data_IF_647137074815
#
_entry.id   IF_647137074815
#
_cell.length_a   1.000
_cell.length_b   1.000
_cell.length_c   1.000
_cell.angle_alpha   90.00
_cell.angle_beta   90.00
_cell.angle_gamma   90.00
#
_symmetry.space_group_name_H-M   'P 1'
#
loop_
_entity.id
_entity.type
_entity.pdbx_description
1 polymer ?
#
# COMPACT_ATOMS: atom_id res chain seq x y z
N UNK A 1 1.27 24.57 -9.22
CA UNK A 1 2.14 25.30 -9.48
C UNK A 1 2.15 26.55 -7.77
N UNK A 2 3.24 26.78 -7.93
CA UNK A 2 3.68 27.61 -6.68
C UNK A 2 4.85 28.89 -6.79
N UNK A 3 4.41 30.04 -6.33
CA UNK A 3 5.29 31.03 -7.14
C UNK A 3 5.70 31.17 -8.53
N UNK A 4 4.89 30.66 -9.87
CA UNK A 4 5.51 30.53 -11.17
C UNK A 4 5.89 29.41 -11.54
N UNK A 5 6.54 28.65 -10.57
CA UNK A 5 6.92 27.32 -11.01
C UNK A 5 5.83 25.98 -11.10
N UNK A 6 6.05 24.95 -11.82
CA UNK A 6 5.53 23.94 -12.22
C UNK A 6 6.19 22.65 -11.65
N UNK A 7 5.56 22.09 -10.07
CA UNK A 7 6.39 20.80 -9.38
C UNK A 7 5.17 19.43 -9.64
N UNK A 8 5.84 18.59 -9.77
CA UNK A 8 5.44 17.07 -9.69
C UNK A 8 5.90 16.50 -7.85
N UNK A 9 4.81 15.70 -7.88
CA UNK A 9 4.64 15.16 -6.44
C UNK A 9 4.30 14.01 -7.05
N UNK A 10 5.22 12.66 -6.24
CA UNK A 10 4.34 11.09 -6.15
C UNK A 10 2.82 11.35 -5.07
N UNK A 11 1.85 11.28 -5.46
CA UNK A 11 0.42 11.82 -4.66
C UNK A 11 0.84 10.32 -3.71
N UNK A 12 1.41 9.14 -3.96
CA UNK A 12 1.65 8.29 -3.11
C UNK A 12 2.42 8.17 -1.94
N UNK A 13 3.17 9.04 -1.77
CA UNK A 13 4.46 9.70 -1.06
C UNK A 13 4.13 11.13 0.05
N UNK A 14 2.65 11.01 0.32
CA UNK A 14 2.74 12.72 1.28
C UNK A 14 1.88 12.53 2.12
N UNK A 15 1.59 11.22 2.82
CA UNK A 15 0.94 11.11 4.33
C UNK A 15 1.71 11.36 5.51
N UNK A 16 2.72 10.60 5.74
CA UNK A 16 3.43 10.80 6.62
C UNK A 16 4.39 12.28 6.34
N UNK A 17 4.91 12.40 7.50
CA UNK A 17 6.03 13.61 7.56
C UNK A 17 7.59 13.38 7.04
N UNK A 18 7.97 11.63 6.89
CA UNK A 18 9.55 11.46 6.37
C UNK A 18 8.97 11.08 5.04
N UNK A 19 7.78 10.64 4.43
CA UNK A 19 7.51 10.71 2.93
C UNK A 19 7.53 11.66 2.34
N UNK A 20 7.02 12.96 2.59
CA UNK A 20 7.20 14.15 2.20
C UNK A 20 8.20 14.89 2.23
N UNK A 21 9.60 14.62 3.47
CA UNK A 21 10.49 14.78 3.21
C UNK A 21 11.36 14.12 2.36
N UNK A 22 10.92 12.66 1.45
CA UNK A 22 12.09 12.11 0.85
C UNK A 22 11.56 12.37 -0.84
N UNK A 23 10.47 12.85 -0.94
CA UNK A 23 9.93 13.27 -2.80
C UNK A 23 9.77 14.84 -2.92
N UNK A 24 9.79 16.13 -1.44
CA UNK A 24 8.73 16.49 -1.99
C UNK A 24 10.01 18.21 -1.56
N UNK A 25 10.19 18.88 -2.51
CA UNK A 25 11.30 20.57 -1.75
C UNK A 25 10.53 20.93 -1.01
N UNK A 26 11.46 21.37 -0.03
CA UNK A 26 10.94 22.31 1.11
C UNK A 26 10.20 23.54 0.85
N UNK A 27 10.69 24.08 -0.40
CA UNK A 27 9.12 25.05 -1.22
C UNK A 27 7.86 25.05 -1.28
N UNK A 28 7.61 23.93 -1.64
CA UNK A 28 5.84 23.18 -1.17
C UNK A 28 5.78 22.53 -0.44
N UNK A 29 6.62 21.80 0.54
CA UNK A 29 6.62 21.12 1.80
C UNK A 29 4.91 21.34 2.25
N UNK A 30 4.95 22.45 2.46
CA UNK A 30 3.20 23.01 3.44
C UNK A 30 1.94 22.84 2.51
N UNK A 31 2.64 23.06 1.23
CA UNK A 31 1.03 23.14 0.36
C UNK A 31 0.93 21.69 0.32
N UNK A 32 1.98 20.59 0.19
CA UNK A 32 1.64 19.17 -0.09
C UNK A 32 0.80 18.62 1.03
N UNK A 33 1.72 19.29 2.57
CA UNK A 33 0.59 18.91 3.52
C UNK A 33 -0.42 19.05 3.83
N UNK A 34 -0.70 20.26 3.27
CA UNK A 34 -2.33 21.01 3.51
C UNK A 34 -2.59 19.79 2.32
N UNK A 35 -2.56 19.84 1.34
CA UNK A 35 -3.24 19.05 0.27
C UNK A 35 -3.67 17.34 1.13
N UNK A 36 -2.67 16.61 1.45
CA UNK A 36 -2.98 15.20 1.91
C UNK A 36 -3.38 15.29 3.22
N UNK A 37 -3.38 16.54 4.26
CA UNK A 37 -4.37 16.93 5.19
C UNK A 37 -6.35 16.44 4.62
N UNK A 38 -6.01 17.93 3.41
CA UNK A 38 -7.85 17.59 2.58
C UNK A 38 -7.97 15.74 2.79
N UNK A 39 -7.17 15.34 1.98
CA UNK A 39 -7.32 14.09 1.39
C UNK A 39 -7.80 13.53 2.59
N UNK A 40 -6.65 12.83 3.23
CA UNK A 40 -7.20 12.54 4.38
C UNK A 40 -8.26 12.84 5.50
N UNK A 41 -8.91 13.98 5.38
CA UNK A 41 -10.47 14.32 6.32
C UNK A 41 -11.13 13.90 5.29
N UNK A 42 -10.97 14.15 3.56
CA UNK A 42 -12.26 13.21 3.21
C UNK A 42 -12.62 12.08 3.32
N UNK A 43 -11.23 11.35 3.63
CA UNK A 43 -11.56 9.20 3.53
C UNK A 43 -11.40 8.95 5.19
N UNK A 44 -11.23 9.72 6.13
CA UNK A 44 -11.44 9.44 7.29
C UNK A 44 -12.48 10.08 8.57
N UNK A 45 -12.53 10.14 9.62
CA UNK A 45 -13.39 11.13 10.35
C UNK A 45 -12.39 12.08 10.39
N UNK A 46 -13.22 13.41 10.92
CA UNK A 46 -12.94 15.02 10.67
C UNK A 46 -11.27 15.04 11.55
N UNK A 47 -11.15 14.10 12.31
CA UNK A 47 -9.18 14.40 12.69
C UNK A 47 -8.65 13.96 11.76
N UNK A 48 -8.86 13.18 10.80
CA UNK A 48 -7.81 12.77 9.59
C UNK A 48 -7.03 11.54 10.46
N UNK A 49 -7.51 11.23 11.23
CA UNK A 49 -6.26 10.06 11.99
C UNK A 49 -7.31 8.50 12.27
N UNK A 50 -8.61 9.01 12.45
CA UNK A 50 -9.42 7.99 13.08
C UNK A 50 -10.73 7.33 11.89
N UNK A 51 -11.04 6.11 11.69
CA UNK A 51 -12.26 5.79 10.80
C UNK A 51 -13.36 6.37 11.60
N UNK A 52 -14.38 6.55 10.81
CA UNK A 52 -16.01 7.33 10.86
C UNK A 52 -16.56 6.18 11.31
N UNK A 53 -17.29 6.57 12.12
CA UNK A 53 -18.27 5.57 13.33
C UNK A 53 -19.07 5.09 12.37
N UNK A 54 -18.84 2.81 12.63
CA UNK A 54 -19.43 2.01 11.64
C UNK A 54 -18.04 1.31 10.75
N UNK A 55 -17.07 1.96 10.34
CA UNK A 55 -16.36 1.80 9.51
C UNK A 55 -15.62 0.83 10.01
N UNK A 56 -14.63 -0.06 9.59
CA UNK A 56 -13.46 -1.24 9.95
C UNK A 56 -12.37 -1.02 9.75
N UNK A 57 -12.35 -1.01 8.25
CA UNK A 57 -11.18 -0.61 7.72
C UNK A 57 -11.01 -0.19 6.34
N UNK A 58 -9.83 0.84 5.69
CA UNK A 58 -9.53 1.36 4.76
C UNK A 58 -9.32 0.50 3.54
N UNK A 59 -10.59 0.73 2.47
CA UNK A 59 -9.49 -0.20 1.30
C UNK A 59 -9.02 0.78 0.36
N UNK A 60 -7.98 0.44 0.05
CA UNK A 60 -7.40 1.35 -1.04
C UNK A 60 -7.17 0.41 -2.72
N UNK A 61 -7.20 0.46 -3.54
CA UNK A 61 -7.23 -0.37 -5.23
C UNK A 61 -6.57 0.36 -6.07
N UNK A 62 -5.74 -0.76 -6.32
CA UNK A 62 -4.35 0.19 -7.14
C UNK A 62 -4.79 -1.51 -8.17
N UNK A 63 -4.02 -0.34 -9.55
CA UNK A 63 -4.12 -1.12 -11.00
C UNK A 63 -2.33 -1.12 -11.07
N UNK A 64 -1.47 -2.14 -11.09
CA UNK A 64 0.04 -2.47 -11.26
C UNK A 64 0.05 -2.42 -12.92
N UNK A 65 1.25 -2.03 -12.77
CA UNK A 65 1.80 -2.48 -14.33
C UNK A 65 2.13 -3.60 -14.51
N UNK A 66 1.64 -4.12 -15.53
CA UNK A 66 2.21 -6.07 -16.12
C UNK A 66 3.51 -5.71 -16.00
N UNK A 67 4.26 -6.53 -15.28
CA UNK A 67 5.56 -6.74 -15.34
C UNK A 67 5.71 -8.16 -16.12
N UNK A 68 4.62 -8.98 -16.16
CA UNK A 68 5.10 -9.93 -17.26
C UNK A 68 5.55 -9.81 -18.60
N UNK A 69 5.03 -8.53 -19.20
CA UNK A 69 5.57 -7.97 -19.92
C UNK A 69 6.50 -7.61 -20.38
N UNK A 70 7.34 -7.06 -19.38
CA UNK A 70 8.16 -5.61 -19.56
C UNK A 70 9.74 -7.37 -19.30
N UNK A 71 10.73 -6.27 -19.82
CA UNK A 71 11.91 -7.03 -20.07
C UNK A 71 12.38 -7.08 -18.38
N UNK A 72 13.26 -7.79 -18.48
CA UNK A 72 13.94 -8.63 -17.13
C UNK A 72 14.55 -7.46 -16.35
N UNK A 73 15.44 -6.78 -16.97
CA UNK A 73 16.18 -5.22 -16.08
C UNK A 73 15.15 -4.56 -15.97
N UNK A 74 13.86 -4.18 -16.34
CA UNK A 74 13.07 -3.28 -16.10
C UNK A 74 11.71 -3.81 -14.87
N UNK A 75 11.80 -4.83 -14.67
CA UNK A 75 11.40 -5.48 -13.88
C UNK A 75 11.76 -5.27 -12.44
N UNK A 76 13.04 -4.90 -12.15
CA UNK A 76 13.51 -4.57 -10.72
C UNK A 76 13.15 -3.05 -10.57
N UNK A 77 12.50 -3.15 -9.49
CA UNK A 77 11.29 -1.36 -9.09
C UNK A 77 10.01 -1.91 -9.17
N UNK A 78 9.60 -3.03 -9.62
CA UNK A 78 7.93 -3.21 -9.87
C UNK A 78 7.31 -3.70 -8.68
N UNK A 79 6.05 -3.29 -8.45
CA UNK A 79 5.09 -3.76 -7.17
C UNK A 79 4.77 -5.03 -7.42
N UNK A 80 5.18 -6.27 -6.74
CA UNK A 80 4.57 -7.50 -7.34
C UNK A 80 4.81 -7.55 -5.45
N UNK A 81 4.13 -9.14 -4.94
CA UNK A 81 4.30 -9.57 -4.17
C UNK A 81 5.48 -9.72 -4.03
N UNK A 82 6.09 -10.76 -4.74
CA UNK A 82 7.51 -10.69 -4.52
C UNK A 82 8.30 -9.82 -4.38
N UNK A 83 8.02 -8.73 -4.78
CA UNK A 83 9.11 -7.57 -4.19
C UNK A 83 9.15 -7.37 -2.55
N UNK A 84 8.19 -7.87 -1.71
CA UNK A 84 8.41 -7.70 -0.29
C UNK A 84 9.07 -8.82 0.13
N UNK A 85 9.47 -10.16 -0.47
CA UNK A 85 10.02 -11.21 0.20
C UNK A 85 11.33 -10.59 0.26
N UNK A 86 11.89 -11.50 1.42
CA UNK A 86 13.56 -11.04 1.28
C UNK A 86 14.36 -12.44 1.61
N UNK A 87 14.76 -12.57 -0.09
CA UNK A 87 15.44 -13.63 -0.66
C UNK A 87 16.81 -13.65 0.41
N UNK A 88 16.94 -15.17 1.13
CA UNK A 88 18.37 -15.23 1.23
C UNK A 88 19.25 -15.38 0.44
N UNK A 89 20.44 -14.66 0.70
CA UNK A 89 21.86 -14.55 -0.81
C UNK A 89 21.49 -13.93 -1.63
N UNK A 90 20.35 -13.28 -2.40
CA UNK A 90 19.96 -12.02 -3.62
C UNK A 90 19.99 -10.60 -2.48
N UNK A 91 19.89 -9.99 -3.83
CA UNK A 91 19.26 -8.48 -3.63
C UNK A 91 17.74 -8.81 -3.34
N UNK A 92 17.68 -8.66 -2.23
CA UNK A 92 16.18 -8.41 -1.39
C UNK A 92 15.07 -7.52 -2.41
N UNK A 93 13.70 -7.80 -2.15
CA UNK A 93 12.83 -7.42 -3.11
C UNK A 93 12.55 -5.57 -2.80
N UNK A 94 12.64 -4.63 -3.92
CA UNK A 94 12.46 -3.27 -3.22
C UNK A 94 11.99 -2.99 -2.41
N UNK A 95 11.03 -3.32 -1.58
CA UNK A 95 9.75 -3.14 -0.54
C UNK A 95 9.76 -4.15 0.44
N UNK A 96 10.74 -4.97 0.82
CA UNK A 96 10.90 -5.88 1.73
C UNK A 96 11.21 -4.94 3.24
N UNK A 97 11.74 -3.68 2.87
CA UNK A 97 12.06 -2.89 4.09
C UNK A 97 10.61 -2.89 4.56
N UNK A 98 9.75 -2.82 4.23
CA UNK A 98 8.16 -2.18 4.90
C UNK A 98 7.41 -3.50 5.16
N UNK A 99 7.80 -4.59 4.42
CA UNK A 99 6.64 -6.00 4.70
C UNK A 99 7.22 -6.72 6.09
N UNK A 100 6.30 -7.13 6.96
CA UNK A 100 6.67 -7.91 7.68
C UNK A 100 6.86 -9.40 7.31
N UNK A 101 5.87 -10.03 6.26
CA UNK A 101 6.18 -11.17 5.49
C UNK A 101 5.14 -10.89 4.47
N UNK A 102 5.00 -11.82 3.51
CA UNK A 102 4.27 -12.93 2.12
C UNK A 102 3.98 -14.18 2.59
N UNK A 103 2.79 -14.27 2.18
CA UNK A 103 2.65 -15.28 1.52
C UNK A 103 2.08 -15.24 0.40
N UNK A 104 2.46 -16.33 -0.65
CA UNK A 104 3.03 -16.71 -2.01
C UNK A 104 1.97 -17.67 -2.21
N UNK A 105 0.58 -17.45 -3.13
CA UNK A 105 -0.34 -18.60 -2.84
C UNK A 105 0.13 -19.22 -4.15
N UNK A 106 -0.28 -20.85 -4.44
CA UNK A 106 -0.11 -21.57 -5.38
C UNK A 106 -1.31 -21.58 -6.72
N UNK A 107 -2.00 -20.87 -6.09
CA UNK A 107 -3.22 -20.47 -6.67
C UNK A 107 -3.60 -19.26 -7.44
N UNK A 108 -2.34 -18.17 -7.29
CA UNK A 108 -2.15 -16.95 -7.70
C UNK A 108 -0.75 -17.02 -8.83
N UNK A 109 -1.38 -17.07 -10.01
CA UNK A 109 -0.03 -17.18 -11.02
C UNK A 109 0.43 -16.07 -11.42
N UNK A 110 -0.24 -14.67 -11.21
CA UNK A 110 0.31 -13.47 -11.74
C UNK A 110 0.69 -12.99 -10.54
N UNK A 111 2.34 -12.76 -10.00
CA UNK A 111 2.77 -11.58 -9.09
C UNK A 111 2.01 -9.83 -8.90
N UNK A 112 1.64 -9.77 -9.80
CA UNK A 112 0.96 -8.36 -9.69
C UNK A 112 -0.39 -8.16 -8.93
N UNK A 113 -1.03 -9.58 -9.05
CA UNK A 113 -2.30 -9.47 -7.86
C UNK A 113 -2.18 -10.38 -6.74
N UNK A 114 -2.04 -8.97 -5.67
CA UNK A 114 -2.09 -9.99 -4.47
C UNK A 114 -2.71 -8.34 -3.38
N UNK A 115 -3.09 -9.12 -2.10
CA UNK A 115 -3.93 -8.39 -1.14
C UNK A 115 -2.70 -7.92 0.21
N UNK A 116 -2.32 -6.62 0.37
CA UNK A 116 -2.16 -5.63 1.31
C UNK A 116 -2.46 -5.27 2.54
N UNK A 117 -1.94 -5.93 3.46
CA UNK A 117 -3.16 -5.54 4.76
C UNK A 117 -1.79 -4.86 5.82
N UNK A 118 -2.52 -4.32 6.80
CA UNK A 118 -2.15 -4.10 7.69
C UNK A 118 -1.36 -4.59 8.91
N UNK A 119 -2.73 -5.29 8.76
CA UNK A 119 -3.02 -6.49 10.15
C UNK A 119 -2.69 -7.39 9.69
N UNK A 120 -2.05 -8.84 10.48
CA UNK A 120 -2.03 -10.18 10.01
C UNK A 120 -3.45 -10.96 10.42
N UNK A 121 -4.18 -10.05 10.93
CA UNK A 121 -5.45 -11.08 11.31
C UNK A 121 -6.31 -11.43 10.27
N UNK A 122 -6.22 -10.73 8.94
CA UNK A 122 -6.94 -11.15 7.55
C UNK A 122 -5.92 -12.04 6.94
N UNK A 123 -5.01 -12.55 7.59
CA UNK A 123 -3.99 -13.39 6.32
C UNK A 123 -4.41 -13.98 5.52
N UNK A 124 -4.82 -15.26 6.84
CA UNK A 124 -5.37 -16.69 6.87
C UNK A 124 -6.81 -16.39 5.97
N UNK A 125 -7.81 -15.67 6.30
CA UNK A 125 -8.96 -15.62 5.38
C UNK A 125 -8.86 -15.42 3.70
N UNK A 126 -7.74 -14.15 3.44
CA UNK A 126 -7.17 -14.25 2.14
C UNK A 126 -6.08 -15.36 1.36
N UNK A 127 -5.18 -15.69 2.06
CA UNK A 127 -4.60 -16.86 2.07
C UNK A 127 -5.46 -18.00 1.51
N UNK A 128 -6.44 -18.28 2.08
CA UNK A 128 -7.58 -19.49 1.97
C UNK A 128 -8.19 -19.31 0.67
N UNK A 129 -8.56 -17.85 0.24
CA UNK A 129 -8.86 -18.06 -0.98
C UNK A 129 -8.17 -18.01 -2.59
N UNK A 130 -7.06 -18.17 -1.66
CA UNK A 130 -5.80 -18.45 -2.69
C UNK A 130 -5.26 -16.67 -3.52
N UNK A 131 -4.75 -16.10 -2.88
CA UNK A 131 -4.46 -14.73 -2.86
C UNK A 131 -3.33 -14.48 -2.61
N UNK A 132 -2.77 -14.20 -3.10
CA UNK A 132 -1.19 -13.26 -2.64
C UNK A 132 -1.88 -12.17 -1.13
N UNK A 133 -0.38 -12.77 -0.41
CA UNK A 133 -0.84 -11.57 0.95
C UNK A 133 0.20 -11.25 1.13
N UNK A 134 0.50 -9.94 1.32
CA UNK A 134 1.61 -8.86 2.06
C UNK A 134 1.30 -8.58 3.04
N UNK A 135 2.24 -8.91 4.35
CA UNK A 135 1.65 -8.08 5.73
C UNK A 135 2.63 -7.18 6.09
N UNK A 136 1.98 -6.01 6.41
CA UNK A 136 2.46 -4.39 6.64
C UNK A 136 3.39 -4.60 7.94
N UNK A 137 4.89 -4.64 7.89
CA UNK A 137 5.20 -4.15 9.32
C UNK A 137 4.64 -3.86 10.50
N UNK A 138 4.42 -3.66 11.88
CA UNK A 138 4.21 -2.87 13.25
C UNK A 138 4.79 -1.01 12.65
N UNK A 139 3.69 -0.70 13.33
CA UNK A 139 3.45 0.92 13.18
C UNK A 139 4.68 1.05 13.62
N UNK A 140 5.46 0.84 15.03
CA UNK A 140 6.44 0.66 15.84
C UNK A 140 7.83 0.66 14.94
N UNK A 141 7.82 -0.69 13.84
CA UNK A 141 8.98 -0.57 13.04
C UNK A 141 8.90 0.48 11.96
N UNK A 142 7.31 1.28 11.56
CA UNK A 142 7.40 2.01 10.21
C UNK A 142 7.42 3.60 10.95
N UNK A 143 8.00 4.10 11.82
CA UNK A 143 8.60 4.89 12.51
C UNK A 143 10.18 5.49 12.14
N UNK A 144 10.38 5.60 10.92
CA UNK A 144 11.48 6.02 10.32
C UNK A 144 11.57 6.83 9.11
N UNK A 145 13.04 7.25 9.44
CA UNK A 145 13.82 8.72 8.45
C UNK A 145 14.07 7.60 7.08
N UNK A 146 13.93 6.55 7.15
CA UNK A 146 14.56 5.80 5.95
C UNK A 146 13.22 5.49 5.31
N UNK A 147 13.56 6.12 3.76
CA UNK A 147 12.16 6.06 2.79
C UNK A 147 12.04 5.15 2.00
N UNK A 148 12.71 3.76 2.73
CA UNK A 148 12.38 2.93 2.33
C UNK A 148 11.65 1.87 2.99
N UNK A 149 11.42 2.14 4.39
CA UNK A 149 10.72 2.24 5.36
C UNK A 149 9.60 3.21 5.39
N UNK A 150 9.39 4.33 5.89
CA UNK A 150 8.58 5.28 5.83
C UNK A 150 8.60 5.95 4.63
N UNK A 151 7.84 5.87 3.69
CA UNK A 151 7.72 5.83 2.09
C UNK A 151 6.80 7.20 1.81
N UNK A 152 5.78 7.68 3.18
CA UNK A 152 4.86 8.77 2.93
C UNK A 152 3.38 7.84 2.10
N UNK A 153 3.42 6.61 2.16
CA UNK A 153 2.10 5.75 1.53
C UNK A 153 0.68 5.86 2.48
N UNK A 154 -0.41 5.76 2.25
CA UNK A 154 -1.14 5.58 2.78
C UNK A 154 -1.19 4.55 4.03
N UNK A 155 -0.45 3.48 2.92
CA UNK A 155 -0.99 2.13 4.14
C UNK A 155 0.32 2.26 5.28
N UNK A 156 1.42 2.98 4.89
CA UNK A 156 2.06 3.72 5.96
C UNK A 156 1.47 4.55 7.18
N UNK A 157 1.19 5.86 6.62
CA UNK A 157 0.49 6.45 7.22
C UNK A 157 -0.91 5.66 8.25
N UNK A 158 -1.77 4.52 7.59
CA UNK A 158 -2.91 3.74 8.49
C UNK A 158 -2.10 2.92 9.23
N UNK A 159 -1.20 2.74 9.14
CA UNK A 159 -0.42 1.72 10.35
C UNK A 159 0.15 2.80 11.57
N UNK A 160 0.86 3.88 11.02
CA UNK A 160 1.12 4.31 12.42
C UNK A 160 -0.06 5.07 13.03
N UNK A 161 -1.37 5.74 12.37
CA UNK A 161 -2.52 5.52 13.13
C UNK A 161 -2.87 4.66 13.26
N UNK A 162 -2.93 2.77 13.56
CA UNK A 162 -3.47 2.16 13.86
C UNK A 162 -4.88 1.95 13.37
N UNK A 163 -5.30 2.67 12.11
CA UNK A 163 -6.33 2.50 11.06
C UNK A 163 -6.03 1.01 10.39
N UNK A 164 -6.75 0.28 10.48
CA UNK A 164 -6.61 -1.38 9.87
C UNK A 164 -7.26 -0.74 8.03
N UNK A 165 -5.97 -1.23 7.51
CA UNK A 165 -5.66 -0.96 6.10
C UNK A 165 -5.62 -2.35 5.30
N UNK A 166 -6.38 -1.92 3.72
CA UNK A 166 -6.23 -3.20 2.99
C UNK A 166 -5.95 -2.96 1.47
N UNK A 167 -5.07 -3.02 0.53
CA UNK A 167 -4.67 -2.47 -0.74
C UNK A 167 -5.05 -3.55 -1.50
N UNK A 168 -5.76 -3.54 -2.65
CA UNK A 168 -6.22 -4.38 -3.55
C UNK A 168 -5.20 -4.16 -4.54
N UNK A 169 -4.33 -5.00 -5.00
CA UNK A 169 -3.14 -4.88 -6.22
C UNK A 169 -3.31 -5.56 -6.95
N UNK A 170 -3.91 -5.19 -8.33
CA UNK A 170 -4.01 -6.32 -9.42
C UNK A 170 -3.41 -5.36 -10.80
N UNK A 171 -3.18 -6.42 -11.71
CA UNK A 171 -2.32 -6.15 -12.80
C UNK A 171 -3.73 -4.95 -13.54
N UNK A 172 -3.02 -4.62 -13.58
CA UNK A 172 -3.74 -3.20 -14.68
C UNK A 172 -4.30 -3.26 -16.23
N UNK A 173 -4.02 -4.78 -16.73
CA UNK A 173 -4.01 -5.39 -18.31
C UNK A 173 -5.24 -6.11 -17.95
N UNK A 174 -4.85 -7.23 -17.10
CA UNK A 174 -5.95 -8.72 -17.67
C UNK A 174 -6.08 -8.89 -15.71
N UNK A 175 -5.62 -7.69 -14.90
CA UNK A 175 -6.32 -8.41 -13.36
C UNK A 175 -7.48 -7.60 -13.25
N UNK A 176 -8.63 -7.06 -13.97
CA UNK A 176 -9.75 -6.94 -13.64
C UNK A 176 -10.87 -7.74 -13.22
N UNK A 177 -11.01 -8.92 -13.50
CA UNK A 177 -11.40 -10.28 -12.84
C UNK A 177 -11.03 -10.63 -11.61
N UNK A 178 -9.39 -10.63 -11.42
CA UNK A 178 -9.00 -10.96 -10.10
C UNK A 178 -9.15 -9.66 -8.73
N UNK A 179 -9.29 -8.65 -9.28
CA UNK A 179 -9.75 -7.36 -8.57
C UNK A 179 -10.70 -7.45 -8.36
N UNK A 180 -11.99 -7.96 -9.37
CA UNK A 180 -13.38 -8.05 -8.44
C UNK A 180 -13.30 -9.48 -7.46
N UNK A 181 -12.91 -10.57 -7.78
CA UNK A 181 -12.35 -11.42 -6.55
C UNK A 181 -12.22 -11.01 -5.36
N UNK A 182 -11.38 -10.18 -5.76
CA UNK A 182 -10.72 -9.64 -4.31
C UNK A 182 -11.67 -8.55 -3.74
N UNK A 183 -12.57 -7.74 -3.83
CA UNK A 183 -13.66 -6.87 -3.68
C UNK A 183 -14.51 -8.30 -3.47
N UNK A 184 -15.03 -9.20 -3.92
CA UNK A 184 -16.54 -10.08 -3.32
C UNK A 184 -15.91 -10.22 -1.93
N UNK A 185 -14.37 -10.57 -1.76
CA UNK A 185 -13.67 -11.18 -0.27
C UNK A 185 -13.63 -10.21 0.60
N UNK A 186 -13.43 -8.80 0.04
CA UNK A 186 -13.91 -7.66 1.06
C UNK A 186 -14.96 -7.69 1.51
N UNK A 187 -16.24 -7.81 0.62
CA UNK A 187 -17.35 -7.73 1.25
C UNK A 187 -17.99 -8.73 1.83
N UNK A 188 -16.87 -9.93 2.25
CA UNK A 188 -17.83 -11.49 2.88
C UNK A 188 -16.50 -11.63 3.85
N UNK A 189 -15.52 -10.34 3.95
CA UNK A 189 -14.77 -10.55 5.20
C UNK A 189 -15.61 -9.78 5.95
N UNK A 190 -16.42 -8.33 5.58
CA UNK A 190 -17.22 -7.23 6.35
C UNK A 190 -18.37 -8.17 7.07
N UNK A 191 -18.68 -8.85 6.42
CA UNK A 191 -20.33 -9.27 6.47
C UNK A 191 -19.60 -10.96 7.91
N UNK A 192 -18.79 -10.70 8.04
CA UNK A 192 -18.31 -12.10 9.40
C UNK A 192 -17.60 -11.52 10.47
N UNK A 193 -17.07 -10.07 10.29
CA UNK A 193 -16.80 -9.03 11.32
C UNK A 193 -18.27 -8.42 11.61
N UNK A 194 -19.78 -8.78 11.37
CA UNK A 194 -20.75 -8.18 12.02
C UNK A 194 -21.35 -9.56 12.98
#
# INVERSE_FOLDING_TARGET
>A
VQNGKTFSVDPNRIFTENGRNCGTSLEISAAVKAFAGQLLAMILAPDGRTLRGGERFLVAVHNNTDVSGKAAHAKAGDLTASAFVKLSGASHGSFHDQADGAYLSNLEDDPDNFIFVSTISSVGFFAEKGFNVVVQKPAAELHSTRCSVDDGSLSVFSAQNAIPYICLEADAVNGAFRQRKMFESIYTLLKNQL
#
